data_IF_866815617633
#
_entry.id   IF_866815617633
#
_cell.length_a   1.000
_cell.length_b   1.000
_cell.length_c   1.000
_cell.angle_alpha   90.00
_cell.angle_beta   90.00
_cell.angle_gamma   90.00
#
_symmetry.space_group_name_H-M   'P 1'
#
loop_
_entity.id
_entity.type
_entity.pdbx_description
1 polymer ?
#
# COMPACT_ATOMS: atom_id res chain seq x y z
N UNK A 1 -26.05 -15.16 -25.76
CA UNK A 1 -25.42 -14.51 -25.01
C UNK A 1 -26.09 -14.41 -24.19
N UNK A 2 -24.88 -13.55 -22.54
CA UNK A 2 -24.51 -14.51 -21.33
C UNK A 2 -25.82 -13.89 -20.86
N UNK A 3 -26.32 -14.70 -19.77
CA UNK A 3 -27.69 -14.28 -18.94
C UNK A 3 -27.33 -12.76 -17.89
N UNK A 4 -28.37 -12.26 -17.53
CA UNK A 4 -28.35 -11.06 -16.31
C UNK A 4 -27.33 -11.84 -15.15
N UNK A 5 -27.95 -12.95 -14.75
CA UNK A 5 -27.15 -13.84 -13.47
C UNK A 5 -25.86 -14.01 -13.81
N UNK A 6 -25.62 -14.61 -15.09
CA UNK A 6 -23.83 -14.69 -15.36
C UNK A 6 -23.28 -13.59 -15.55
N UNK A 7 -23.83 -12.42 -15.80
CA UNK A 7 -22.96 -10.93 -16.11
C UNK A 7 -22.20 -10.51 -14.59
N UNK A 8 -23.24 -10.68 -13.89
CA UNK A 8 -23.23 -10.16 -12.16
C UNK A 8 -22.06 -11.34 -11.39
N UNK A 9 -22.15 -12.49 -11.85
CA UNK A 9 -20.96 -13.62 -11.29
C UNK A 9 -19.59 -12.96 -11.77
N UNK A 10 -19.44 -12.91 -13.31
CA UNK A 10 -18.54 -12.68 -14.02
C UNK A 10 -18.23 -11.48 -13.50
N UNK A 11 -18.98 -9.98 -13.41
CA UNK A 11 -18.41 -8.91 -12.82
C UNK A 11 -17.27 -9.25 -11.16
N UNK A 12 -18.03 -9.74 -10.45
CA UNK A 12 -17.75 -10.47 -9.21
C UNK A 12 -16.09 -11.03 -9.19
N UNK A 13 -15.95 -12.22 -9.87
CA UNK A 13 -14.85 -12.36 -10.03
C UNK A 13 -13.71 -11.61 -10.53
N UNK A 14 -14.28 -10.93 -12.04
CA UNK A 14 -13.04 -10.34 -12.17
C UNK A 14 -12.54 -9.14 -11.19
N UNK A 15 -13.13 -8.64 -10.53
CA UNK A 15 -13.09 -8.11 -9.18
C UNK A 15 -11.97 -8.23 -8.17
N UNK A 16 -12.40 -9.82 -7.91
CA UNK A 16 -11.59 -10.35 -7.32
C UNK A 16 -10.17 -10.68 -7.77
N UNK A 17 -9.82 -10.83 -9.29
CA UNK A 17 -8.65 -11.43 -9.84
C UNK A 17 -7.92 -10.08 -10.02
N UNK A 18 -8.93 -8.95 -10.41
CA UNK A 18 -7.95 -7.28 -10.07
C UNK A 18 -7.37 -7.52 -8.80
N UNK A 19 -8.31 -7.49 -8.04
CA UNK A 19 -7.53 -7.14 -6.51
C UNK A 19 -6.43 -8.15 -5.97
N UNK A 20 -6.31 -9.14 -6.43
CA UNK A 20 -5.07 -10.31 -6.29
C UNK A 20 -3.99 -9.99 -7.15
N UNK A 21 -4.42 -9.53 -8.36
CA UNK A 21 -3.33 -9.27 -9.34
C UNK A 21 -2.50 -7.82 -9.12
N UNK A 22 -3.27 -6.52 -8.47
CA UNK A 22 -2.99 -5.77 -7.77
C UNK A 22 -2.06 -5.78 -6.76
N UNK A 23 -2.54 -6.65 -5.42
CA UNK A 23 -1.90 -7.03 -4.36
C UNK A 23 -0.56 -7.51 -4.80
N UNK A 24 -0.30 -8.59 -5.73
CA UNK A 24 0.74 -8.44 -6.36
C UNK A 24 1.43 -8.41 -7.41
N UNK A 25 1.52 -6.80 -7.23
CA UNK A 25 1.86 -5.52 -8.09
C UNK A 25 1.98 -5.54 -9.76
N UNK A 26 0.52 -6.29 -9.89
CA UNK A 26 -0.30 -6.03 -11.26
C UNK A 26 0.74 -5.64 -12.47
N UNK A 27 1.76 -6.33 -12.48
CA UNK A 27 2.66 -6.30 -13.82
C UNK A 27 3.64 -8.31 -13.80
N UNK A 28 3.73 -8.58 -14.56
CA UNK A 28 4.64 -9.89 -14.67
C UNK A 28 6.25 -9.63 -14.09
N UNK A 29 6.14 -10.51 -13.38
CA UNK A 29 7.31 -10.23 -12.54
C UNK A 29 8.69 -10.93 -12.93
N UNK A 30 8.39 -11.80 -14.26
CA UNK A 30 9.45 -11.80 -15.39
C UNK A 30 10.25 -11.08 -16.31
N UNK A 31 8.69 -10.55 -16.84
CA UNK A 31 9.06 -9.75 -17.98
C UNK A 31 8.36 -8.50 -18.11
N UNK A 32 7.81 -7.98 -17.02
CA UNK A 32 7.19 -6.95 -16.88
C UNK A 32 5.93 -6.51 -17.13
N UNK A 33 5.18 -7.29 -18.04
CA UNK A 33 4.50 -7.28 -19.03
C UNK A 33 2.85 -6.86 -17.80
N UNK A 34 2.33 -5.46 -18.40
CA UNK A 34 1.06 -5.24 -17.65
C UNK A 34 0.03 -4.68 -18.25
N UNK A 35 -0.26 -4.88 -19.71
CA UNK A 35 -0.84 -4.34 -20.58
C UNK A 35 -2.58 -4.98 -20.65
N UNK A 36 -2.68 -6.31 -20.48
CA UNK A 36 -3.86 -6.78 -20.45
C UNK A 36 -3.89 -8.13 -19.11
N UNK A 37 -4.60 -7.80 -17.86
CA UNK A 37 -4.52 -7.81 -16.62
C UNK A 37 -5.23 -9.66 -16.90
N UNK A 38 -6.20 -9.76 -17.65
CA UNK A 38 -6.49 -11.09 -17.96
C UNK A 38 -5.35 -11.90 -18.66
N UNK A 39 -4.45 -11.27 -18.98
CA UNK A 39 -3.02 -12.28 -19.37
C UNK A 39 -2.19 -12.54 -18.62
N UNK A 40 -2.73 -12.03 -17.45
CA UNK A 40 -1.80 -12.17 -15.83
C UNK A 40 -2.19 -13.63 -15.41
N UNK A 41 -1.21 -14.62 -14.32
CA UNK A 41 -1.50 -15.62 -13.86
C UNK A 41 -0.78 -15.66 -12.96
N UNK A 42 -1.09 -16.86 -11.91
CA UNK A 42 -0.26 -16.98 -10.90
C UNK A 42 0.37 -18.13 -10.97
N UNK A 43 1.36 -18.61 -11.30
CA UNK A 43 1.85 -19.80 -11.31
C UNK A 43 2.59 -20.06 -10.01
N UNK A 44 2.57 -21.51 -9.01
CA UNK A 44 2.79 -22.40 -8.50
C UNK A 44 4.47 -22.45 -8.28
N UNK A 45 5.17 -21.64 -7.33
CA UNK A 45 6.32 -22.01 -7.50
C UNK A 45 7.03 -23.45 -6.66
N UNK A 46 6.18 -24.57 -6.42
CA UNK A 46 6.47 -25.63 -5.99
C UNK A 46 4.87 -25.95 -6.27
N UNK A 47 4.79 -27.52 -6.95
CA UNK A 47 4.03 -27.95 -7.53
C UNK A 47 3.68 -28.84 -6.30
N UNK A 48 4.04 -29.33 -5.37
CA UNK A 48 3.97 -30.71 -4.77
C UNK A 48 3.40 -29.58 -2.85
N UNK A 49 3.33 -28.09 -3.00
CA UNK A 49 2.83 -27.42 -1.88
C UNK A 49 1.22 -26.93 -2.09
N UNK A 50 0.99 -27.37 -3.64
CA UNK A 50 0.05 -26.76 -4.29
C UNK A 50 -1.60 -27.40 -3.38
N UNK A 51 -2.38 -26.61 -2.54
CA UNK A 51 -3.57 -27.57 -2.12
C UNK A 51 -4.70 -27.11 -3.29
N UNK A 52 -4.93 -26.30 -3.82
CA UNK A 52 -5.60 -25.57 -5.10
C UNK A 52 -5.48 -24.85 -6.02
N UNK A 53 -5.84 -24.87 -7.27
CA UNK A 53 -5.23 -23.42 -8.53
C UNK A 53 -5.95 -22.21 -7.79
N UNK A 54 -4.96 -21.39 -8.23
CA UNK A 54 -4.60 -19.88 -7.39
C UNK A 54 -6.26 -19.44 -8.13
N UNK A 55 -6.70 -19.79 -9.34
CA UNK A 55 -7.79 -19.28 -9.84
C UNK A 55 -9.21 -19.52 -9.09
N UNK A 56 -9.18 -21.05 -8.01
CA UNK A 56 -10.29 -21.14 -7.38
C UNK A 56 -10.18 -20.44 -6.25
N UNK A 57 -8.85 -20.30 -5.50
CA UNK A 57 -8.61 -20.07 -4.07
C UNK A 57 -8.82 -18.74 -3.81
N UNK A 58 -8.83 -17.80 -5.19
CA UNK A 58 -9.58 -16.18 -5.43
C UNK A 58 -10.74 -16.57 -5.08
N UNK A 59 -10.99 -17.34 -5.66
CA UNK A 59 -12.73 -17.02 -6.09
C UNK A 59 -13.64 -17.59 -4.75
N UNK A 60 -12.90 -18.81 -4.22
CA UNK A 60 -13.60 -19.36 -3.12
C UNK A 60 -13.49 -19.21 -1.57
N UNK A 61 -12.39 -18.74 -1.71
CA UNK A 61 -11.75 -18.56 0.04
C UNK A 61 -11.75 -17.02 -0.01
N UNK A 62 -11.78 -16.71 1.93
CA UNK A 62 -11.57 -15.52 2.27
C UNK A 62 -9.85 -15.12 1.58
N UNK A 63 -10.02 -13.22 1.18
CA UNK A 63 -9.04 -12.64 1.27
C UNK A 63 -7.69 -13.51 1.80
N UNK A 64 -7.29 -13.26 3.39
CA UNK A 64 -6.87 -13.59 4.18
C UNK A 64 -6.26 -15.11 4.22
N UNK A 65 -7.07 -16.11 3.89
CA UNK A 65 -6.68 -17.00 3.17
C UNK A 65 -5.92 -17.58 2.31
N UNK A 66 -6.66 -16.74 0.74
CA UNK A 66 -6.22 -16.39 -0.40
C UNK A 66 -5.19 -16.07 -0.04
N UNK A 67 -4.58 -15.14 0.48
CA UNK A 67 -3.35 -14.33 0.01
C UNK A 67 -2.18 -15.11 1.13
N UNK A 68 -2.34 -15.93 1.89
CA UNK A 68 -1.52 -16.71 2.14
C UNK A 68 -1.00 -17.69 1.58
N UNK A 69 -1.98 -18.36 0.54
CA UNK A 69 -1.49 -19.54 -0.28
C UNK A 69 -1.02 -18.77 -1.81
N UNK A 70 -1.67 -17.72 -2.16
CA UNK A 70 -0.87 -16.88 -3.20
C UNK A 70 0.40 -16.52 -3.07
N UNK A 71 1.22 -15.97 -1.64
CA UNK A 71 2.54 -16.09 -1.08
C UNK A 71 2.92 -16.85 -2.41
N UNK A 72 2.85 -18.02 -2.12
CA UNK A 72 3.89 -19.33 -2.58
C UNK A 72 3.53 -19.29 -4.30
N UNK A 73 2.96 -18.44 -4.62
CA UNK A 73 2.83 -18.38 -6.45
C UNK A 73 3.74 -16.78 -6.84
N UNK A 74 4.42 -16.91 -8.48
CA UNK A 74 4.26 -15.84 -9.03
C UNK A 74 3.55 -15.43 -9.91
N UNK A 75 3.15 -14.27 -10.11
CA UNK A 75 2.51 -13.62 -10.90
C UNK A 75 3.72 -13.30 -12.08
N UNK A 76 2.96 -14.19 -13.30
CA UNK A 76 3.35 -13.78 -14.56
C UNK A 76 2.29 -14.02 -15.79
N UNK A 77 2.89 -13.19 -17.02
CA UNK A 77 1.89 -13.15 -18.21
C UNK A 77 1.66 -14.89 -18.77
N UNK A 78 0.79 -14.89 -19.50
CA UNK A 78 0.46 -16.11 -20.23
C UNK A 78 1.61 -16.90 -21.23
N UNK A 79 2.43 -15.78 -21.28
CA UNK A 79 3.74 -16.48 -22.19
C UNK A 79 4.63 -16.98 -21.41
N UNK A 80 5.33 -16.50 -20.40
CA UNK A 80 6.24 -16.24 -19.32
C UNK A 80 5.41 -17.94 -18.84
N UNK A 81 4.23 -17.62 -17.93
CA UNK A 81 3.77 -19.28 -17.78
C UNK A 81 4.06 -20.07 -18.51
N UNK A 82 3.91 -20.02 -19.43
CA UNK A 82 3.79 -21.59 -20.65
C UNK A 82 5.39 -22.04 -20.54
N UNK A 83 6.22 -20.44 -20.46
CA UNK A 83 8.06 -20.77 -20.84
C UNK A 83 8.15 -21.50 -19.89
N UNK A 84 7.62 -21.33 -18.32
CA UNK A 84 7.99 -21.71 -17.45
C UNK A 84 7.38 -23.15 -16.97
N UNK A 85 6.29 -23.61 -17.71
CA UNK A 85 5.87 -25.27 -17.62
C UNK A 85 6.69 -25.97 -18.51
N UNK A 86 7.12 -25.36 -19.83
CA UNK A 86 8.42 -26.00 -20.95
C UNK A 86 9.63 -26.07 -20.24
N UNK A 87 10.28 -25.59 -19.69
CA UNK A 87 11.42 -25.07 -18.82
C UNK A 87 12.22 -24.47 -19.63
N UNK A 88 11.66 -23.59 -20.61
CA UNK A 88 12.39 -22.35 -21.55
C UNK A 88 12.86 -21.54 -20.22
N UNK A 89 12.07 -20.84 -20.15
CA UNK A 89 12.55 -19.77 -18.49
C UNK A 89 12.98 -20.06 -17.16
N UNK A 90 13.41 -19.87 -16.65
CA UNK A 90 13.78 -20.34 -15.28
C UNK A 90 13.03 -18.81 -14.77
N UNK A 91 12.78 -19.37 -13.44
CA UNK A 91 12.23 -18.73 -12.18
C UNK A 91 13.57 -18.14 -11.33
N UNK A 92 14.63 -17.56 -11.82
CA UNK A 92 15.27 -16.96 -10.43
C UNK A 92 15.02 -16.74 -9.09
N UNK A 93 15.56 -17.68 -8.38
CA UNK A 93 15.31 -17.11 -7.12
C UNK A 93 15.89 -15.78 -6.65
N UNK A 94 16.45 -15.04 -7.27
CA UNK A 94 16.87 -13.98 -6.99
C UNK A 94 15.36 -12.59 -7.25
N UNK A 95 14.71 -13.31 -7.85
CA UNK A 95 13.17 -12.24 -8.53
C UNK A 95 12.26 -12.78 -7.36
N UNK A 96 12.60 -13.86 -6.51
CA UNK A 96 11.52 -13.76 -5.31
C UNK A 96 11.19 -13.08 -4.13
N UNK A 97 11.79 -12.31 -3.66
CA UNK A 97 11.89 -11.76 -2.53
C UNK A 97 11.31 -10.04 -2.60
N UNK A 98 9.85 -9.87 -2.96
CA UNK A 98 9.24 -8.93 -2.60
C UNK A 98 9.12 -8.89 -0.77
N UNK A 99 10.27 -8.90 -0.65
CA UNK A 99 10.66 -8.54 0.98
C UNK A 99 10.06 -7.65 1.44
N UNK A 100 8.81 -7.80 2.32
CA UNK A 100 8.57 -6.65 2.88
C UNK A 100 9.57 -6.41 3.88
N UNK A 101 10.05 -5.61 4.38
CA UNK A 101 10.98 -5.21 5.56
C UNK A 101 10.41 -4.37 6.64
N UNK A 102 10.59 -4.69 7.92
CA UNK A 102 10.15 -4.26 8.96
C UNK A 102 10.98 -2.96 8.87
N UNK A 103 9.93 -1.67 9.42
CA UNK A 103 10.53 -0.53 9.58
C UNK A 103 9.95 0.07 10.50
N UNK A 104 10.74 1.26 11.18
CA UNK A 104 9.91 2.32 12.12
C UNK A 104 9.72 3.52 11.93
N UNK A 105 8.99 3.97 11.85
CA UNK A 105 8.54 5.40 11.50
C UNK A 105 9.60 6.16 11.87
N UNK A 106 10.12 7.47 11.42
CA UNK A 106 10.82 8.28 11.71
C UNK A 106 10.52 9.32 13.02
N UNK A 107 8.97 9.46 12.89
CA UNK A 107 7.85 10.65 13.04
C UNK A 107 7.52 10.17 14.97
N UNK A 108 6.53 8.96 14.42
CA UNK A 108 6.24 8.11 15.81
C UNK A 108 6.60 7.04 15.70
N UNK A 109 7.60 6.43 15.68
CA UNK A 109 8.09 5.04 15.86
C UNK A 109 7.21 3.85 15.55
N UNK A 110 6.02 3.96 15.19
CA UNK A 110 4.81 2.77 14.75
C UNK A 110 5.74 2.08 13.87
N UNK A 111 5.40 0.14 14.15
CA UNK A 111 6.17 -0.06 13.27
C UNK A 111 5.31 -0.51 11.83
N UNK A 112 6.15 -0.43 10.31
CA UNK A 112 5.12 -0.71 9.46
C UNK A 112 6.10 -1.47 8.08
N UNK A 113 5.12 -2.19 7.27
CA UNK A 113 6.04 -2.81 6.46
C UNK A 113 6.28 -1.96 4.98
N UNK A 114 7.37 -1.93 4.63
CA UNK A 114 7.95 -2.15 3.09
C UNK A 114 8.13 -2.63 2.06
N UNK A 115 7.90 -2.28 0.95
CA UNK A 115 8.41 -3.33 0.14
C UNK A 115 9.99 -2.55 0.06
N UNK A 116 10.77 -3.87 -0.62
CA UNK A 116 12.13 -3.89 -1.14
C UNK A 116 12.21 -2.36 -2.08
N UNK A 117 11.49 -2.39 -3.16
CA UNK A 117 11.75 -1.37 -4.10
C UNK A 117 11.50 -0.23 -3.34
N UNK A 118 10.72 -0.25 -2.49
CA UNK A 118 10.58 1.00 -1.47
C UNK A 118 11.73 1.17 -0.12
N UNK A 119 12.74 0.66 -0.48
CA UNK A 119 13.48 0.28 1.16
C UNK A 119 13.89 2.09 1.92
N UNK A 120 13.81 2.96 0.76
CA UNK A 120 13.89 4.27 1.05
C UNK A 120 13.00 5.32 1.94
N UNK A 121 11.55 4.25 2.04
CA UNK A 121 10.45 4.55 2.59
C UNK A 121 10.98 5.31 4.29
N UNK A 122 10.70 6.61 4.93
CA UNK A 122 10.57 7.00 6.21
C UNK A 122 9.84 6.74 7.05
N UNK A 123 8.58 6.83 6.26
CA UNK A 123 7.21 7.58 6.94
C UNK A 123 6.29 6.49 6.63
N UNK A 124 5.65 5.88 7.93
CA UNK A 124 4.43 5.17 8.33
C UNK A 124 3.19 5.49 7.24
N UNK A 125 3.10 7.14 6.95
CA UNK A 125 1.80 7.62 6.42
C UNK A 125 2.19 9.00 5.89
N UNK A 126 1.59 9.56 4.78
CA UNK A 126 1.59 11.15 4.44
C UNK A 126 1.47 11.78 5.74
N UNK A 127 0.64 11.50 6.58
CA UNK A 127 0.37 12.56 7.63
C UNK A 127 1.66 12.62 8.57
N UNK A 128 2.90 11.49 8.99
CA UNK A 128 3.86 11.46 8.90
C UNK A 128 5.35 12.29 7.93
N UNK A 129 4.78 12.48 7.05
CA UNK A 129 5.64 12.82 6.17
C UNK A 129 5.17 14.25 6.84
N UNK A 130 4.28 14.73 6.77
CA UNK A 130 4.25 16.26 6.33
C UNK A 130 4.36 16.65 8.15
N UNK A 131 4.26 15.87 9.26
CA UNK A 131 4.58 16.31 10.73
C UNK A 131 6.62 16.38 10.53
N UNK A 132 7.06 15.89 9.77
CA UNK A 132 8.11 15.85 9.55
C UNK A 132 9.06 17.03 8.55
N UNK A 133 7.90 17.50 7.63
CA UNK A 133 8.32 18.48 6.87
C UNK A 133 7.97 19.96 7.98
N UNK A 134 7.46 19.90 8.78
CA UNK A 134 7.12 20.80 9.34
C UNK A 134 8.65 21.74 9.88
N UNK A 135 8.79 23.34 9.78
CA UNK A 135 10.04 23.78 10.45
C UNK A 135 9.78 23.76 12.08
N UNK A 136 8.25 23.90 12.08
CA UNK A 136 8.33 24.18 13.90
C UNK A 136 7.43 23.29 14.70
N UNK A 137 7.69 22.54 15.81
CA UNK A 137 6.97 21.92 16.49
C UNK A 137 5.60 22.57 16.50
N UNK A 138 4.60 22.57 16.34
CA UNK A 138 2.84 23.26 16.53
C UNK A 138 2.64 22.78 17.46
N UNK A 139 2.22 24.08 18.52
CA UNK A 139 1.46 23.77 19.96
C UNK A 139 0.10 22.87 19.34
N UNK A 140 -0.22 21.92 20.54
CA UNK A 140 -1.18 21.12 20.70
C UNK A 140 -2.92 21.93 21.10
N UNK A 141 -3.55 21.74 20.56
CA UNK A 141 -5.08 22.55 20.40
C UNK A 141 -5.23 22.91 22.10
N UNK A 142 -4.87 22.54 23.15
CA UNK A 142 -5.52 22.34 24.35
C UNK A 142 -4.23 23.73 24.93
N UNK A 143 -3.00 23.74 24.24
CA UNK A 143 -1.92 24.65 24.29
C UNK A 143 -2.15 25.87 23.85
N UNK A 144 -2.68 26.44 22.58
CA UNK A 144 -3.34 27.39 21.90
C UNK A 144 -4.12 27.60 22.40
N UNK A 145 -5.06 27.13 22.75
CA UNK A 145 -6.78 27.40 23.38
C UNK A 145 -6.25 28.19 24.71
N UNK A 146 -5.18 27.61 25.58
CA UNK A 146 -4.62 28.74 26.69
C UNK A 146 -4.05 29.72 26.87
N UNK A 147 -3.50 29.91 25.86
CA UNK A 147 -2.37 30.96 24.89
C UNK A 147 -3.82 32.06 24.71
N UNK A 148 -4.46 31.60 23.99
CA UNK A 148 -5.67 32.31 23.57
C UNK A 148 -7.01 33.43 24.79
N UNK A 149 -6.64 32.47 25.40
CA UNK A 149 -7.69 32.74 27.13
C UNK A 149 -6.72 33.82 27.82
N UNK A 150 -5.47 33.23 27.67
CA UNK A 150 -4.38 34.05 28.20
C UNK A 150 -4.28 35.73 27.78
N UNK A 151 -5.48 35.98 26.96
CA UNK A 151 -5.29 37.21 25.87
C UNK A 151 -3.79 37.76 25.25
N UNK A 152 -2.99 36.39 24.90
CA UNK A 152 -2.06 36.66 24.32
C UNK A 152 -2.24 37.06 22.45
N UNK A 153 -1.61 38.37 22.36
CA UNK A 153 -1.90 38.58 21.00
C UNK A 153 -1.10 37.57 19.75
N UNK A 154 -1.30 37.35 18.59
CA UNK A 154 -1.65 36.82 17.74
C UNK A 154 -0.15 36.98 16.92
N UNK A 155 0.81 38.49 17.04
CA UNK A 155 2.09 38.48 16.95
C UNK A 155 3.12 37.77 17.74
N UNK A 156 2.41 37.76 19.03
CA UNK A 156 3.57 37.54 20.49
C UNK A 156 3.76 36.14 20.34
N UNK A 157 2.54 35.18 19.92
CA UNK A 157 2.62 33.84 19.80
C UNK A 157 3.39 33.41 18.64
N UNK A 158 2.83 34.41 17.69
CA UNK A 158 3.97 33.92 16.25
C UNK A 158 5.71 33.98 16.71
N UNK A 159 6.07 35.18 17.71
CA UNK A 159 7.27 34.94 18.19
C UNK A 159 7.61 33.81 18.70
N UNK A 160 7.11 33.36 19.44
CA UNK A 160 6.88 32.31 20.39
C UNK A 160 7.67 30.82 19.97
N UNK A 161 6.72 30.69 18.61
CA UNK A 161 7.26 29.49 17.58
C UNK A 161 8.34 30.09 16.65
N UNK A 162 8.44 31.18 16.51
CA UNK A 162 9.26 31.59 15.14
C UNK A 162 8.31 31.79 13.74
N UNK A 163 7.10 32.21 13.99
CA UNK A 163 6.22 31.71 12.69
C UNK A 163 5.51 33.41 12.83
N UNK A 164 5.40 33.96 11.36
CA UNK A 164 4.13 34.92 11.50
C UNK A 164 3.21 34.77 12.42
N UNK A 165 2.43 35.77 12.96
CA UNK A 165 0.72 35.72 12.72
C UNK A 165 -0.33 35.10 12.69
N UNK A 166 -0.03 35.07 10.88
CA UNK A 166 -1.09 34.85 9.97
C UNK A 166 -0.73 32.82 10.38
N UNK A 167 0.62 32.62 10.37
CA UNK A 167 0.76 31.06 10.45
C UNK A 167 0.00 30.49 11.95
N UNK A 168 0.36 31.74 12.81
CA UNK A 168 -1.07 31.14 13.77
C UNK A 168 -2.63 31.06 14.02
N UNK A 169 -2.84 31.72 13.08
CA UNK A 169 -4.27 32.55 12.66
C UNK A 169 -4.88 30.61 11.84
N UNK A 170 -3.66 30.21 11.29
CA UNK A 170 -4.30 29.28 10.29
C UNK A 170 -4.27 27.78 11.06
N UNK A 171 -3.05 27.96 11.81
CA UNK A 171 -3.54 27.00 13.24
C UNK A 171 -4.55 26.74 14.03
N UNK A 172 -4.85 28.39 14.64
CA UNK A 172 -6.36 28.41 15.25
C UNK A 172 -7.69 27.97 14.39
N UNK A 173 -7.55 28.50 13.14
CA UNK A 173 -8.69 27.86 12.07
C UNK A 173 -8.64 26.47 12.08
N UNK A 174 -7.72 25.87 11.56
CA UNK A 174 -7.53 24.09 11.31
C UNK A 174 -8.13 23.27 13.32
N UNK A 175 -7.91 24.05 13.77
CA UNK A 175 -8.15 23.72 15.83
C UNK A 175 -9.57 23.78 15.66
N UNK A 176 -10.50 24.83 15.19
CA UNK A 176 -11.59 25.44 15.08
C UNK A 176 -11.29 26.35 16.49
N UNK A 177 -10.90 26.46 16.75
CA UNK A 177 -10.35 27.85 18.03
C UNK A 177 -11.09 29.13 17.31
N UNK A 178 -11.22 29.79 15.80
CA UNK A 178 -11.55 30.54 15.23
C UNK A 178 -12.46 30.34 13.91
#
# INVERSE_FOLDING_TARGET
>A
MATEASMKVMRSQRRKKIFAIESFGGKCELCGYNKCINALEFHHLNKEEKQYDPSYIIMRWSWKRAYSELKKCILVCSNCHKEIHYNIREIKSILRVRVFIDKKCVVCSNPFVVRTDKATQRYCSVICKTLDSRKVSRPTRKQLEKMLESKFPWTRIGKIYGVSDNAVRKWAKKYNLI
#
